data_IF_933567806861
#
_entry.id   IF_933567806861
#
_cell.length_a   1.000
_cell.length_b   1.000
_cell.length_c   1.000
_cell.angle_alpha   90.00
_cell.angle_beta   90.00
_cell.angle_gamma   90.00
#
_symmetry.space_group_name_H-M   'P 1'
#
loop_
_entity.id
_entity.type
_entity.pdbx_description
1 polymer ?
#
# COMPACT_ATOMS: atom_id res chain seq x y z
N UNK A 1 -1.69 54.01 -12.81
CA UNK A 1 -0.18 52.73 -12.93
C UNK A 1 -0.30 52.18 -11.17
N UNK A 2 -0.71 52.89 -10.20
CA UNK A 2 -0.64 53.13 -8.65
C UNK A 2 -1.58 51.71 -8.03
N UNK A 3 -2.61 51.91 -8.57
CA UNK A 3 -4.23 50.99 -8.38
C UNK A 3 -4.08 49.36 -9.14
N UNK A 4 -3.42 49.32 -10.21
CA UNK A 4 -3.07 48.27 -11.25
C UNK A 4 -1.62 47.40 -9.94
N UNK A 5 -0.80 47.51 -9.41
CA UNK A 5 0.25 47.29 -8.51
C UNK A 5 -0.49 46.56 -7.28
N UNK A 6 -1.65 47.46 -6.43
CA UNK A 6 -2.11 47.14 -5.22
C UNK A 6 -2.76 45.62 -5.67
N UNK A 7 -3.83 45.27 -6.80
CA UNK A 7 -4.54 44.22 -7.21
C UNK A 7 -3.60 43.03 -7.27
N UNK A 8 -2.69 43.31 -8.22
CA UNK A 8 -1.34 42.09 -8.27
C UNK A 8 -0.81 41.46 -7.35
N UNK A 9 -0.29 42.73 -6.64
CA UNK A 9 -0.10 42.30 -4.80
C UNK A 9 -1.09 41.19 -3.82
N UNK A 10 -2.02 41.92 -3.98
CA UNK A 10 -3.32 40.86 -3.46
C UNK A 10 -4.01 39.87 -3.70
N UNK A 11 -3.39 39.55 -4.90
CA UNK A 11 -3.38 38.07 -5.81
C UNK A 11 -2.55 37.12 -5.17
N UNK A 12 -1.36 37.68 -5.22
CA UNK A 12 -0.34 36.84 -5.12
C UNK A 12 -0.52 36.49 -3.64
N UNK A 13 -0.91 37.66 -2.65
CA UNK A 13 -0.95 36.89 -1.03
C UNK A 13 -2.09 35.63 -1.08
N UNK A 14 -3.07 36.03 -2.14
CA UNK A 14 -4.11 34.97 -1.79
C UNK A 14 -3.97 33.70 -2.55
N UNK A 15 -3.12 33.79 -3.27
CA UNK A 15 -2.91 32.48 -3.99
C UNK A 15 -1.57 31.35 -3.08
N UNK A 16 -0.67 32.43 -2.35
CA UNK A 16 0.01 31.55 -1.33
C UNK A 16 -0.63 31.11 0.29
N UNK A 17 -1.69 31.92 0.52
CA UNK A 17 -2.88 31.25 1.19
C UNK A 17 -3.60 29.76 1.35
N UNK A 18 -3.78 29.51 -0.26
CA UNK A 18 -4.41 28.49 -0.44
C UNK A 18 -4.01 27.16 -0.60
N UNK A 19 -1.99 27.18 -1.14
CA UNK A 19 -1.69 26.14 -0.92
C UNK A 19 -1.44 25.88 0.68
N UNK A 20 -1.24 26.57 1.52
CA UNK A 20 -1.04 26.21 2.70
C UNK A 20 -1.85 25.63 3.54
N UNK A 21 -3.29 25.61 2.77
CA UNK A 21 -4.57 25.39 3.27
C UNK A 21 -5.20 23.88 3.30
N UNK A 22 -4.60 23.59 2.49
CA UNK A 22 -4.70 21.77 1.40
C UNK A 22 -4.14 21.04 2.47
N UNK A 23 -3.27 21.58 3.28
CA UNK A 23 -2.02 20.19 4.22
C UNK A 23 -2.69 20.29 5.17
N UNK A 24 -3.54 21.57 6.11
CA UNK A 24 -4.08 21.03 7.22
C UNK A 24 -5.55 20.48 7.02
N UNK A 25 -6.08 20.88 5.73
CA UNK A 25 -7.50 20.00 5.40
C UNK A 25 -7.57 18.98 5.32
N UNK A 26 -6.17 18.59 4.65
CA UNK A 26 -5.99 16.73 4.41
C UNK A 26 -5.90 16.13 5.78
N UNK A 27 -4.89 16.50 7.06
CA UNK A 27 -5.25 15.89 7.98
C UNK A 27 -6.21 16.23 9.24
N UNK A 28 -7.19 17.01 8.75
CA UNK A 28 -8.30 17.75 9.40
C UNK A 28 -9.65 16.78 9.16
N UNK A 29 -9.63 16.21 7.59
CA UNK A 29 -11.00 14.85 7.30
C UNK A 29 -10.16 13.77 7.97
N UNK A 30 -11.07 13.38 9.46
CA UNK A 30 -10.77 12.30 9.53
C UNK A 30 -11.80 11.09 9.10
N UNK A 31 -12.28 11.08 8.30
CA UNK A 31 -13.73 10.54 7.79
C UNK A 31 -12.95 9.34 6.87
N UNK A 32 -13.70 8.03 7.85
CA UNK A 32 -12.96 6.55 6.83
C UNK A 32 -13.18 6.84 5.41
N UNK A 33 -11.69 6.22 5.04
CA UNK A 33 -11.99 5.94 3.46
C UNK A 33 -10.95 4.38 3.83
N UNK A 34 -11.96 3.69 2.32
CA UNK A 34 -11.21 2.28 2.05
C UNK A 34 -10.03 2.31 1.49
N UNK A 35 -8.63 2.91 1.86
CA UNK A 35 -7.98 2.68 1.40
C UNK A 35 -6.77 2.65 2.71
N UNK A 36 -5.11 2.20 2.34
CA UNK A 36 -4.11 2.40 3.53
C UNK A 36 -3.99 4.11 3.92
N UNK A 37 -4.26 4.39 4.75
CA UNK A 37 -4.11 5.66 5.70
C UNK A 37 -3.78 5.64 6.93
N UNK A 38 -3.22 6.85 7.25
CA UNK A 38 -2.33 7.07 8.64
C UNK A 38 -3.35 8.48 8.20
N UNK A 39 -3.78 8.69 9.73
CA UNK A 39 -4.74 9.95 9.85
C UNK A 39 -4.30 11.19 10.78
N UNK A 40 -3.55 10.01 12.16
CA UNK A 40 -2.71 10.85 13.34
C UNK A 40 -1.15 10.73 12.70
N UNK A 41 -0.70 11.82 12.55
CA UNK A 41 0.47 11.87 12.70
C UNK A 41 1.50 11.78 13.43
N UNK A 42 1.14 11.53 14.92
CA UNK A 42 1.44 10.83 15.63
C UNK A 42 1.86 9.13 15.28
N UNK A 43 1.23 8.63 14.66
CA UNK A 43 1.16 6.79 14.48
C UNK A 43 2.55 7.31 13.09
N UNK A 44 3.24 5.82 13.60
CA UNK A 44 3.93 5.95 12.29
C UNK A 44 4.61 4.70 12.71
N UNK A 45 4.90 3.91 11.57
CA UNK A 45 6.19 2.32 11.06
C UNK A 45 4.92 1.64 11.05
N UNK A 46 3.29 2.02 10.44
CA UNK A 46 2.59 1.01 10.10
C UNK A 46 2.80 0.06 9.64
N UNK A 47 2.44 -1.08 9.53
CA UNK A 47 3.04 -2.64 9.12
C UNK A 47 2.20 -3.46 9.33
N UNK A 48 1.63 -4.01 8.39
CA UNK A 48 0.91 -5.30 8.22
C UNK A 48 1.45 -6.46 7.44
N UNK A 49 1.35 -7.75 7.59
CA UNK A 49 2.16 -9.02 6.67
C UNK A 49 1.28 -10.06 7.52
N UNK A 50 1.40 -11.05 6.58
CA UNK A 50 1.59 -12.66 7.16
C UNK A 50 2.49 -13.36 8.18
N UNK A 51 2.11 -13.00 10.05
CA UNK A 51 2.85 -13.94 10.81
C UNK A 51 3.73 -14.29 9.90
N UNK A 52 5.21 -13.28 10.44
CA UNK A 52 6.72 -14.29 10.34
C UNK A 52 7.26 -13.91 9.03
N UNK A 53 6.45 -13.25 8.09
CA UNK A 53 6.56 -12.91 6.65
C UNK A 53 6.74 -11.37 6.56
N UNK A 54 7.27 -10.85 7.49
CA UNK A 54 7.30 -8.71 7.11
C UNK A 54 7.34 -7.87 5.86
N UNK A 55 7.64 -9.01 4.90
CA UNK A 55 7.79 -8.57 3.28
C UNK A 55 7.09 -9.08 2.67
N UNK A 56 6.00 -10.02 2.83
CA UNK A 56 4.55 -10.16 1.93
C UNK A 56 3.44 -9.44 2.17
N UNK A 57 2.76 -9.42 0.81
CA UNK A 57 1.18 -8.86 0.93
C UNK A 57 0.83 -9.69 2.08
N UNK A 58 -0.50 -8.37 2.69
CA UNK A 58 -1.05 -8.92 3.79
C UNK A 58 -2.56 -9.74 2.89
N UNK A 59 -1.75 -10.95 2.54
CA UNK A 59 -3.34 -11.40 1.78
C UNK A 59 -2.82 -13.24 2.38
N UNK A 60 -3.79 -13.60 3.17
CA UNK A 60 -3.98 -14.94 3.72
C UNK A 60 -5.43 -15.53 3.25
N UNK A 61 -5.11 -17.20 3.46
CA UNK A 61 -6.24 -18.18 2.90
C UNK A 61 -7.63 -18.26 4.00
N UNK A 62 -8.62 -17.98 3.13
CA UNK A 62 -9.82 -18.28 4.40
C UNK A 62 -9.81 -19.77 4.68
N UNK A 63 -10.12 -19.78 6.43
CA UNK A 63 -10.30 -20.93 7.12
C UNK A 63 -8.73 -21.66 7.57
N UNK A 64 -7.68 -21.22 6.85
CA UNK A 64 -6.44 -21.61 7.25
C UNK A 64 -5.55 -21.43 8.30
N UNK A 65 -4.79 -21.58 9.47
CA UNK A 65 -4.15 -21.18 10.47
C UNK A 65 -3.15 -20.12 10.23
N UNK A 66 -2.98 -20.05 8.87
CA UNK A 66 -2.54 -17.84 8.89
C UNK A 66 -3.48 -17.24 9.40
N UNK A 67 -2.13 -16.14 9.93
CA UNK A 67 -2.38 -15.23 10.74
C UNK A 67 -1.96 -13.71 10.28
N UNK A 68 -2.49 -12.60 9.97
CA UNK A 68 -1.33 -11.30 9.87
C UNK A 68 -0.87 -10.61 11.40
N UNK A 69 -0.49 -9.92 10.79
CA UNK A 69 0.24 -9.27 12.06
C UNK A 69 0.63 -8.13 11.64
N UNK A 70 -0.46 -6.90 12.89
CA UNK A 70 -0.25 -5.10 12.53
C UNK A 70 0.96 -5.10 13.67
N UNK A 71 1.80 -4.23 12.90
CA UNK A 71 2.40 -3.63 14.06
C UNK A 71 2.57 -1.88 13.97
N UNK A 72 2.65 -1.36 14.77
CA UNK A 72 2.52 0.28 14.41
C UNK A 72 3.10 0.67 15.64
N UNK A 73 3.60 2.52 15.78
CA UNK A 73 4.39 3.47 16.68
C UNK A 73 3.76 4.29 17.14
N UNK A 74 3.28 4.61 18.33
CA UNK A 74 2.62 5.93 18.82
C UNK A 74 3.97 6.98 19.26
N UNK A 75 4.13 8.00 18.62
CA UNK A 75 5.50 8.45 19.03
C UNK A 75 4.62 9.52 20.24
N UNK A 76 3.69 10.11 20.27
CA UNK A 76 2.92 10.41 21.66
C UNK A 76 3.08 10.18 22.95
N UNK A 77 3.37 8.38 22.49
CA UNK A 77 3.55 7.73 23.80
C UNK A 77 2.25 7.74 24.90
N UNK A 78 3.07 6.68 26.08
CA UNK A 78 1.94 6.48 26.96
C UNK A 78 1.42 4.97 26.78
N UNK A 79 0.32 4.76 27.14
CA UNK A 79 -0.83 3.82 26.70
C UNK A 79 -2.20 4.22 26.38
N UNK A 80 -2.30 3.79 25.09
CA UNK A 80 -3.52 4.38 24.61
C UNK A 80 -4.51 2.84 24.64
N UNK A 81 -6.04 2.94 24.61
CA UNK A 81 -6.48 1.82 24.51
C UNK A 81 -6.90 1.79 22.70
N UNK A 82 -6.19 1.48 22.17
CA UNK A 82 -6.23 1.37 20.13
C UNK A 82 -7.53 0.51 20.46
N UNK A 83 -8.45 0.56 19.81
CA UNK A 83 -9.76 -0.35 19.54
C UNK A 83 -9.45 -1.05 17.42
N UNK A 84 -9.91 -1.91 17.54
CA UNK A 84 -9.79 -2.33 15.86
C UNK A 84 -11.27 -2.88 15.62
N UNK A 85 -11.56 -2.57 14.23
CA UNK A 85 -12.45 -3.79 13.73
C UNK A 85 -12.51 -4.22 11.92
N UNK A 86 -13.00 -4.61 10.95
CA UNK A 86 -12.83 -4.58 10.01
C UNK A 86 -13.96 -4.91 9.31
N UNK A 87 -13.74 -4.08 8.24
CA UNK A 87 -14.97 -3.64 6.80
C UNK A 87 -14.71 -4.80 5.92
N UNK A 88 -15.61 -5.32 5.41
CA UNK A 88 -15.23 -6.24 4.33
C UNK A 88 -16.00 -5.49 2.77
N UNK A 89 -14.75 -5.25 1.91
CA UNK A 89 -15.27 -4.30 0.69
C UNK A 89 -15.26 -5.55 -0.40
N UNK A 90 -15.95 -4.89 -1.55
CA UNK A 90 -16.27 -5.51 -2.81
C UNK A 90 -14.91 -5.46 -3.88
N UNK A 91 -14.67 -5.81 -4.79
CA UNK A 91 -13.61 -5.66 -5.60
C UNK A 91 -12.91 -4.71 -5.87
N UNK A 92 -13.92 -3.09 -5.89
CA UNK A 92 -13.47 -2.06 -6.08
C UNK A 92 -13.24 -1.78 -4.51
N UNK A 93 -13.22 -1.91 -3.29
CA UNK A 93 -12.40 -1.59 -2.40
C UNK A 93 -13.80 -0.69 -1.64
N UNK A 94 -14.98 -0.73 -2.14
CA UNK A 94 -16.35 0.30 -1.35
C UNK A 94 -16.71 -0.98 -0.94
N UNK A 95 -17.38 -0.49 0.31
CA UNK A 95 -18.03 -1.20 1.57
C UNK A 95 -19.17 -2.12 1.14
N UNK A 96 -18.72 -3.35 1.39
CA UNK A 96 -20.16 -4.60 1.11
C UNK A 96 -21.63 -4.19 1.35
N UNK A 97 -22.09 -5.00 1.14
CA UNK A 97 -23.82 -4.53 1.83
C UNK A 97 -23.88 -6.14 2.67
N UNK A 98 -22.81 -6.63 2.98
CA UNK A 98 -23.24 -7.46 3.96
C UNK A 98 -23.30 -6.91 4.92
N UNK A 99 -24.04 -7.51 6.06
CA UNK A 99 -23.87 -7.05 7.43
C UNK A 99 -22.68 -8.01 8.15
N UNK A 100 -22.39 -7.09 9.61
CA UNK A 100 -21.60 -7.82 10.28
C UNK A 100 -21.62 -8.52 10.66
N UNK A 101 -22.23 -9.30 10.81
CA UNK A 101 -22.33 -11.23 11.34
C UNK A 101 -22.75 -11.93 10.13
N UNK A 102 -22.68 -11.22 8.71
CA UNK A 102 -22.39 -12.35 7.68
C UNK A 102 -21.00 -12.86 7.24
N UNK A 103 -20.03 -11.81 7.55
CA UNK A 103 -18.65 -12.12 7.42
C UNK A 103 -17.30 -11.79 8.59
N UNK A 104 -18.30 -12.15 9.83
CA UNK A 104 -17.22 -11.84 11.09
C UNK A 104 -17.63 -12.44 12.27
N UNK A 105 -17.24 -13.30 12.77
CA UNK A 105 -17.63 -13.95 14.10
C UNK A 105 -17.04 -13.59 15.29
N UNK A 106 -18.06 -13.47 16.71
CA UNK A 106 -17.35 -12.78 17.78
C UNK A 106 -17.79 -11.55 18.20
N UNK A 107 -16.44 -10.75 18.58
CA UNK A 107 -17.07 -9.13 18.68
C UNK A 107 -16.55 -8.44 17.13
N UNK A 108 -17.68 -7.54 17.31
CA UNK A 108 -18.01 -6.38 16.20
C UNK A 108 -16.21 -5.23 16.60
N UNK A 109 -15.77 -5.32 17.42
CA UNK A 109 -14.31 -4.61 17.91
C UNK A 109 -13.96 -5.39 19.26
N UNK A 110 -12.40 -4.64 19.01
CA UNK A 110 -11.78 -5.16 20.18
C UNK A 110 -10.65 -4.70 20.09
N UNK A 111 -9.62 -4.57 21.06
CA UNK A 111 -9.03 -3.93 21.77
C UNK A 111 -7.40 -4.41 21.37
N UNK A 112 -6.68 -3.61 21.02
CA UNK A 112 -4.75 -3.80 20.62
C UNK A 112 -3.91 -3.70 22.15
N UNK A 113 -4.10 -5.16 22.79
CA UNK A 113 -3.44 -4.74 24.43
C UNK A 113 -1.89 -5.00 24.24
N UNK A 114 -1.45 -6.04 23.40
CA UNK A 114 0.05 -5.93 23.40
C UNK A 114 0.50 -4.71 22.90
N UNK A 115 1.61 -4.54 23.31
CA UNK A 115 2.26 -2.78 23.59
C UNK A 115 3.68 -3.23 24.35
N UNK A 116 4.70 -2.60 23.68
CA UNK A 116 5.81 -1.91 24.59
C UNK A 116 6.30 -0.96 23.89
N UNK A 117 6.88 -0.39 25.70
CA UNK A 117 7.48 0.71 25.91
C UNK A 117 9.17 0.78 24.44
N UNK A 118 9.46 2.23 24.14
CA UNK A 118 10.39 2.23 23.34
C UNK A 118 11.68 2.22 24.53
N UNK A 119 12.98 1.51 24.59
CA UNK A 119 14.19 1.88 25.19
C UNK A 119 15.19 2.02 24.77
N UNK A 120 15.82 3.39 25.59
CA UNK A 120 17.28 3.86 24.58
C UNK A 120 16.92 4.55 23.28
N UNK A 121 15.93 5.38 23.27
CA UNK A 121 15.82 5.53 21.46
C UNK A 121 15.69 7.55 21.73
N UNK A 122 16.20 7.72 21.31
CA UNK A 122 16.59 9.70 20.96
C UNK A 122 15.14 10.47 20.88
N UNK A 123 13.47 9.40 20.23
CA UNK A 123 12.53 10.11 20.39
C UNK A 123 11.62 8.48 21.48
N UNK A 124 10.81 8.65 22.71
CA UNK A 124 10.04 8.03 23.38
C UNK A 124 9.00 7.74 22.12
N UNK A 125 8.54 5.97 22.03
CA UNK A 125 7.63 6.07 21.40
C UNK A 125 6.99 4.44 22.39
N UNK A 126 5.78 4.21 21.76
CA UNK A 126 4.55 2.91 22.54
C UNK A 126 4.79 1.94 21.23
N UNK A 127 5.10 1.04 21.36
CA UNK A 127 4.90 0.07 19.96
C UNK A 127 3.99 -1.10 20.26
N UNK A 128 3.13 -0.62 19.20
CA UNK A 128 1.83 -1.65 19.50
C UNK A 128 1.65 -3.07 18.57
N UNK A 129 1.54 -3.97 19.07
CA UNK A 129 1.25 -5.63 17.87
C UNK A 129 -0.36 -6.09 18.49
N UNK A 130 -0.87 -6.35 16.68
CA UNK A 130 -1.69 -6.98 16.73
C UNK A 130 -1.92 -8.37 15.67
N UNK A 131 -2.12 -9.71 16.55
CA UNK A 131 -2.44 -10.76 15.65
C UNK A 131 -3.95 -11.11 15.64
N UNK A 132 -4.29 -11.24 13.76
CA UNK A 132 -5.64 -11.65 13.84
C UNK A 132 -5.46 -12.60 12.08
N UNK A 133 -6.40 -13.12 12.22
CA UNK A 133 -7.89 -13.42 13.05
C UNK A 133 -7.76 -14.13 14.28
N UNK A 134 -8.06 -14.23 15.66
CA UNK A 134 -7.78 -14.48 16.67
C UNK A 134 -8.96 -15.14 17.32
N UNK A 135 -9.08 -15.64 18.46
CA UNK A 135 -10.14 -16.31 19.34
C UNK A 135 -11.58 -15.53 19.53
N UNK A 136 -11.36 -14.23 19.60
CA UNK A 136 -11.80 -13.04 19.88
C UNK A 136 -12.83 -12.23 18.61
N UNK A 137 -12.07 -12.37 17.01
CA UNK A 137 -12.77 -11.93 15.87
C UNK A 137 -12.03 -12.37 14.99
N UNK A 138 -13.29 -13.87 14.49
CA UNK A 138 -12.79 -14.49 13.03
C UNK A 138 -13.04 -13.91 11.67
N UNK A 139 -12.63 -14.04 10.54
CA UNK A 139 -13.08 -13.66 9.46
C UNK A 139 -13.79 -14.92 8.80
N UNK A 140 -15.25 -14.93 8.44
CA UNK A 140 -15.83 -16.09 7.74
C UNK A 140 -16.00 -15.98 5.98
N UNK A 141 -15.87 -14.78 5.61
CA UNK A 141 -15.94 -14.40 4.20
C UNK A 141 -14.53 -14.10 3.22
N UNK A 142 -14.25 -14.50 2.47
CA UNK A 142 -13.19 -14.49 1.47
C UNK A 142 -13.55 -12.85 0.75
N UNK A 143 -12.65 -12.06 0.62
CA UNK A 143 -13.11 -10.80 0.29
C UNK A 143 -11.96 -9.71 0.43
N UNK A 144 -11.89 -8.26 -0.09
CA UNK A 144 -11.21 -7.51 0.47
C UNK A 144 -11.58 -7.08 1.54
N UNK A 145 -10.47 -6.85 2.69
CA UNK A 145 -10.87 -6.04 3.77
C UNK A 145 -10.40 -5.02 4.29
N UNK A 146 -10.86 -3.74 4.84
CA UNK A 146 -10.46 -2.91 5.53
C UNK A 146 -10.01 -3.03 6.87
N UNK A 147 -9.16 -2.98 7.57
CA UNK A 147 -8.63 -2.76 9.16
C UNK A 147 -8.86 -1.50 9.89
N UNK A 148 -9.51 -1.40 10.21
CA UNK A 148 -9.44 0.21 10.82
C UNK A 148 -9.22 0.16 12.47
N UNK A 149 -7.81 0.61 12.81
CA UNK A 149 -7.93 1.23 13.99
C UNK A 149 -8.05 2.49 14.56
N UNK A 150 -8.66 3.04 15.90
CA UNK A 150 -9.28 3.93 16.31
C UNK A 150 -9.41 4.18 17.85
N UNK A 151 -10.12 5.14 18.24
CA UNK A 151 -9.62 5.48 19.38
C UNK A 151 -10.59 5.50 20.43
N UNK A 152 -12.24 6.66 19.76
CA UNK A 152 -13.29 6.49 20.23
C UNK A 152 -14.36 6.27 19.15
N UNK A 153 -13.79 6.07 18.03
CA UNK A 153 -14.95 5.98 17.10
C UNK A 153 -14.64 5.37 16.10
N UNK A 154 -14.87 4.25 14.71
CA UNK A 154 -14.43 3.41 13.62
C UNK A 154 -14.63 5.03 12.67
N UNK A 155 -15.79 5.67 12.75
CA UNK A 155 -15.37 6.34 11.68
C UNK A 155 -14.62 7.66 11.85
N UNK A 156 -14.17 7.90 13.12
CA UNK A 156 -12.48 8.84 13.34
C UNK A 156 -11.29 8.27 13.55
N UNK A 157 -11.02 7.19 12.60
CA UNK A 157 -9.83 6.50 12.51
C UNK A 157 -8.64 6.98 13.21
N UNK A 158 -7.91 6.64 14.13
CA UNK A 158 -5.89 6.61 13.76
C UNK A 158 -5.22 6.51 12.28
N UNK A 159 -5.73 5.46 11.70
CA UNK A 159 -5.39 4.64 10.63
C UNK A 159 -6.05 3.46 9.97
N UNK A 160 -6.43 3.32 8.84
CA UNK A 160 -6.36 2.04 8.49
C UNK A 160 -5.71 1.63 6.97
N UNK A 161 -5.70 0.26 7.11
CA UNK A 161 -4.98 -0.21 6.14
C UNK A 161 -5.86 -2.01 5.47
N UNK A 162 -5.58 -1.79 4.32
CA UNK A 162 -5.79 -2.90 3.20
C UNK A 162 -5.83 -4.08 3.45
N UNK A 163 -6.06 -5.27 3.45
CA UNK A 163 -5.51 -6.76 3.49
C UNK A 163 -6.57 -7.69 3.01
N UNK A 164 -6.71 -9.20 1.99
CA UNK A 164 -7.27 -9.59 1.84
C UNK A 164 -7.19 -11.26 2.29
N UNK A 165 -8.66 -11.46 2.27
CA UNK A 165 -8.81 -13.13 2.42
C UNK A 165 -9.34 -13.50 1.38
N UNK A 166 -8.80 -15.07 0.90
CA UNK A 166 -8.99 -15.71 -0.38
C UNK A 166 -9.23 -16.95 -0.79
N UNK A 167 -10.11 -17.19 -1.25
CA UNK A 167 -10.26 -18.92 -1.61
C UNK A 167 -9.81 -19.39 -3.03
N UNK A 168 -9.06 -20.03 -2.94
CA UNK A 168 -8.05 -20.72 -3.65
C UNK A 168 -9.18 -21.72 -4.94
N UNK A 169 -10.09 -20.61 -5.69
CA UNK A 169 -10.99 -21.46 -6.85
C UNK A 169 -10.20 -21.49 -8.29
N UNK A 170 -8.68 -20.50 -8.19
CA UNK A 170 -8.40 -20.50 -9.39
C UNK A 170 -7.14 -20.34 -9.04
N UNK A 171 -5.94 -21.22 -10.27
CA UNK A 171 -4.77 -20.87 -10.03
C UNK A 171 -4.24 -20.31 -11.33
N UNK A 172 -3.43 -19.00 -10.73
CA UNK A 172 -2.53 -18.28 -11.78
C UNK A 172 -1.10 -19.24 -12.28
N UNK A 173 -0.85 -19.42 -13.06
CA UNK A 173 -0.31 -20.02 -13.67
C UNK A 173 0.66 -19.42 -14.88
N UNK A 174 1.95 -19.87 -15.56
CA UNK A 174 2.74 -19.22 -16.42
C UNK A 174 3.15 -18.02 -16.39
N UNK A 175 3.36 -17.09 -15.17
CA UNK A 175 3.49 -15.77 -14.76
C UNK A 175 4.90 -15.68 -15.57
N UNK A 176 4.96 -14.67 -16.44
CA UNK A 176 6.19 -14.34 -17.06
C UNK A 176 6.60 -12.65 -16.48
N UNK A 177 7.15 -12.26 -16.26
CA UNK A 177 7.69 -10.89 -16.15
C UNK A 177 8.93 -10.61 -16.99
N UNK A 178 8.68 -9.58 -17.70
CA UNK A 178 9.69 -9.51 -18.51
C UNK A 178 9.85 -8.27 -19.25
N UNK A 179 10.62 -7.63 -20.14
CA UNK A 179 10.48 -6.38 -21.35
C UNK A 179 9.13 -6.68 -21.83
N UNK A 180 8.86 -5.52 -22.49
CA UNK A 180 7.69 -5.47 -22.95
C UNK A 180 7.61 -6.10 -24.79
N UNK A 181 7.05 -6.82 -25.36
CA UNK A 181 7.11 -7.24 -26.23
C UNK A 181 7.29 -6.20 -27.94
N UNK A 182 6.75 -4.98 -27.53
CA UNK A 182 6.00 -3.97 -28.15
C UNK A 182 7.32 -3.28 -28.78
N UNK A 183 8.28 -2.98 -29.62
CA UNK A 183 9.52 -2.14 -29.61
C UNK A 183 9.70 -0.73 -28.99
N UNK A 184 8.09 0.16 -29.11
CA UNK A 184 7.88 1.25 -28.73
C UNK A 184 7.82 1.32 -27.12
N UNK A 185 8.23 0.10 -26.98
CA UNK A 185 7.77 -0.37 -24.63
C UNK A 185 9.46 -0.94 -24.21
N UNK A 186 9.89 -2.07 -25.04
CA UNK A 186 10.81 -3.01 -25.15
C UNK A 186 11.61 -2.33 -24.00
N UNK A 187 11.95 -1.19 -23.95
CA UNK A 187 13.40 -0.35 -23.51
C UNK A 187 12.72 0.56 -21.83
N UNK A 188 11.50 0.49 -21.52
CA UNK A 188 10.90 1.23 -21.02
C UNK A 188 10.28 1.04 -20.04
N UNK A 189 9.17 -0.01 -20.21
CA UNK A 189 8.19 -1.30 -19.78
C UNK A 189 8.62 -2.64 -19.14
N UNK A 190 8.08 -3.05 -18.25
CA UNK A 190 7.83 -4.51 -18.07
C UNK A 190 6.24 -5.01 -18.56
N UNK A 191 6.38 -6.32 -18.80
CA UNK A 191 5.16 -6.47 -19.48
C UNK A 191 4.95 -7.75 -18.30
N UNK A 192 3.97 -7.90 -18.17
CA UNK A 192 2.82 -9.20 -17.13
C UNK A 192 2.51 -10.01 -17.43
N UNK A 193 3.03 -11.64 -18.22
CA UNK A 193 1.85 -12.45 -18.69
C UNK A 193 1.63 -13.71 -18.33
N UNK A 194 0.51 -14.42 -18.24
CA UNK A 194 -0.05 -14.96 -17.23
C UNK A 194 -1.36 -15.34 -17.54
N UNK A 195 -1.78 -16.78 -17.40
CA UNK A 195 -2.34 -17.43 -17.59
C UNK A 195 -3.49 -18.02 -16.16
N UNK A 196 -4.87 -18.29 -16.40
CA UNK A 196 -5.82 -18.75 -15.09
C UNK A 196 -6.59 -19.51 -15.08
N UNK A 197 -6.25 -21.02 -14.40
CA UNK A 197 -7.02 -21.80 -14.72
C UNK A 197 -7.83 -21.99 -13.91
N UNK A 198 -9.68 -22.15 -13.83
CA UNK A 198 -10.41 -22.21 -12.53
C UNK A 198 -10.26 -23.83 -11.94
N UNK A 199 -10.32 -23.71 -10.68
CA UNK A 199 -10.11 -24.98 -9.99
C UNK A 199 -11.34 -25.11 -9.35
N UNK A 200 -12.31 -26.45 -9.28
CA UNK A 200 -14.21 -26.76 -8.76
C UNK A 200 -14.61 -25.76 -9.26
N UNK A 201 -14.71 -24.59 -9.98
CA UNK A 201 -14.97 -23.31 -9.51
C UNK A 201 -15.57 -23.05 -11.28
N UNK A 202 -16.87 -22.94 -11.65
CA UNK A 202 -16.92 -22.53 -13.13
C UNK A 202 -16.91 -20.82 -13.03
N UNK A 203 -16.54 -20.49 -13.97
CA UNK A 203 -16.46 -19.13 -14.50
C UNK A 203 -17.61 -18.64 -15.46
N UNK A 204 -18.27 -18.57 -15.50
CA UNK A 204 -19.59 -18.52 -16.82
C UNK A 204 -19.18 -17.63 -18.27
N UNK A 205 -18.48 -16.43 -17.63
CA UNK A 205 -18.92 -14.88 -18.16
C UNK A 205 -17.51 -14.41 -17.29
N UNK A 206 -15.94 -14.93 -18.06
CA UNK A 206 -14.94 -14.49 -17.72
C UNK A 206 -15.19 -12.27 -17.65
N UNK A 207 -15.50 -11.88 -18.64
CA UNK A 207 -15.40 -10.69 -18.82
C UNK A 207 -16.33 -9.46 -17.54
N UNK A 208 -17.20 -10.51 -17.16
CA UNK A 208 -18.08 -9.80 -16.05
C UNK A 208 -17.82 -10.75 -14.61
N UNK A 209 -17.37 -11.68 -14.72
CA UNK A 209 -16.92 -11.68 -13.20
C UNK A 209 -16.13 -12.38 -12.79
N UNK A 210 -14.93 -12.13 -13.47
CA UNK A 210 -13.21 -11.31 -13.13
C UNK A 210 -13.22 -10.02 -13.04
N UNK A 211 -12.38 -9.72 -12.01
CA UNK A 211 -11.73 -8.69 -12.26
C UNK A 211 -10.02 -8.62 -11.61
N UNK A 212 -9.16 -8.78 -12.42
CA UNK A 212 -7.93 -8.98 -12.34
C UNK A 212 -7.13 -7.93 -11.74
N UNK A 213 -6.26 -7.69 -10.99
CA UNK A 213 -5.53 -6.23 -10.44
C UNK A 213 -3.92 -7.12 -10.36
N UNK A 214 -3.50 -6.66 -10.83
CA UNK A 214 -1.63 -6.70 -11.13
C UNK A 214 -1.34 -5.61 -10.35
N UNK A 215 -0.53 -5.92 -9.14
CA UNK A 215 -0.19 -4.28 -8.41
C UNK A 215 1.55 -4.47 -8.12
N UNK A 216 2.26 -3.73 -9.16
CA UNK A 216 3.77 -3.33 -9.00
C UNK A 216 4.10 -2.75 -8.04
N UNK A 217 5.31 -3.90 -6.84
CA UNK A 217 5.42 -3.61 -5.56
C UNK A 217 4.85 -3.22 -4.59
N UNK A 218 3.47 -4.36 -4.35
CA UNK A 218 2.62 -3.89 -3.52
C UNK A 218 2.03 -2.63 -3.38
N UNK A 219 2.57 -1.69 -4.47
CA UNK A 219 1.42 -0.55 -5.00
C UNK A 219 0.26 -0.53 -5.31
N UNK A 220 -1.06 0.06 -4.58
CA UNK A 220 -2.27 0.25 -5.22
C UNK A 220 -2.45 1.63 -6.12
N UNK A 221 -1.70 2.60 -6.07
CA UNK A 221 -1.85 3.73 -7.00
C UNK A 221 -1.33 3.38 -8.44
N UNK A 222 -0.83 2.52 -8.65
CA UNK A 222 -0.54 1.97 -9.87
C UNK A 222 -0.83 0.75 -10.32
N UNK A 223 -1.81 0.20 -10.19
CA UNK A 223 -2.81 -0.81 -10.23
C UNK A 223 -2.73 -1.05 -11.69
N UNK A 224 -2.73 -2.19 -12.12
CA UNK A 224 -3.51 -1.98 -13.43
C UNK A 224 -4.74 -3.02 -13.11
N UNK A 225 -6.24 -2.87 -13.32
CA UNK A 225 -7.14 -3.44 -13.59
C UNK A 225 -7.47 -4.38 -14.87
N UNK A 226 -7.50 -5.65 -15.10
CA UNK A 226 -8.14 -6.31 -16.74
C UNK A 226 -9.03 -6.88 -15.93
N UNK A 227 -10.50 -7.05 -16.91
CA UNK A 227 -11.31 -7.62 -16.80
C UNK A 227 -11.62 -8.99 -17.85
N UNK A 228 -10.81 -8.68 -19.30
CA UNK A 228 -11.43 -9.66 -20.46
C UNK A 228 -10.11 -10.53 -20.41
N UNK A 229 -9.65 -11.75 -20.70
CA UNK A 229 -9.17 -12.33 -21.00
C UNK A 229 -8.57 -11.98 -22.49
N UNK A 230 -7.67 -12.18 -22.96
CA UNK A 230 -7.21 -11.93 -24.45
C UNK A 230 -7.82 -13.29 -25.29
N UNK A 231 -7.61 -14.08 -24.56
CA UNK A 231 -8.23 -15.93 -25.01
C UNK A 231 -8.83 -16.37 -24.15
N UNK A 232 -9.79 -17.08 -24.48
CA UNK A 232 -10.82 -17.89 -23.61
C UNK A 232 -10.65 -19.48 -24.20
N UNK A 233 -10.42 -20.56 -23.56
CA UNK A 233 -10.33 -22.20 -23.85
C UNK A 233 -11.54 -22.51 -22.30
N UNK A 234 -11.75 -23.91 -22.77
CA UNK A 234 -12.46 -24.33 -21.87
C UNK A 234 -11.97 -24.18 -20.13
N UNK A 235 -10.76 -24.37 -20.73
CA UNK A 235 -10.02 -24.88 -19.32
C UNK A 235 -9.04 -23.65 -19.03
N UNK A 236 -8.72 -22.80 -19.92
CA UNK A 236 -7.52 -21.68 -19.29
C UNK A 236 -8.61 -20.40 -19.90
N UNK A 237 -8.03 -19.29 -19.13
CA UNK A 237 -8.17 -18.31 -19.61
C UNK A 237 -6.81 -17.18 -20.00
N UNK A 238 -6.69 -16.60 -20.70
CA UNK A 238 -5.23 -15.88 -21.03
C UNK A 238 -5.24 -14.40 -21.18
N UNK A 239 -4.06 -14.18 -20.47
CA UNK A 239 -3.75 -12.62 -20.15
C UNK A 239 -2.46 -12.14 -20.21
N UNK A 240 -2.13 -12.78 -21.85
CA UNK A 240 -0.61 -12.21 -22.71
C UNK A 240 -1.43 -11.02 -23.87
N UNK A 241 -1.17 -9.89 -22.72
CA UNK A 241 -1.36 -8.73 -23.50
C UNK A 241 -0.14 -8.28 -23.88
N UNK A 242 -0.44 -6.85 -24.90
CA UNK A 242 0.52 -6.27 -25.29
C UNK A 242 1.10 -5.04 -24.82
N UNK A 243 -0.44 -4.47 -24.25
CA UNK A 243 -0.59 -2.99 -23.51
C UNK A 243 -1.14 -2.61 -22.39
N UNK A 244 -1.59 -3.49 -21.98
CA UNK A 244 -2.86 -2.89 -20.88
C UNK A 244 -2.21 -4.13 -19.65
N UNK A 245 -1.09 -4.62 -19.66
CA UNK A 245 -0.30 -5.35 -18.33
C UNK A 245 0.69 -5.04 -18.45
N UNK A 246 1.29 -3.80 -18.91
CA UNK A 246 2.73 -2.36 -18.85
C UNK A 246 2.60 -1.89 -17.53
N UNK A 247 3.88 -2.18 -17.02
CA UNK A 247 4.23 -1.24 -15.86
C UNK A 247 5.85 -0.36 -16.34
N UNK A 248 5.47 0.69 -16.32
CA UNK A 248 7.05 1.24 -15.79
C UNK A 248 8.06 0.91 -15.13
N UNK A 249 9.60 0.39 -15.78
CA UNK A 249 9.80 -0.02 -14.45
C UNK A 249 11.55 0.59 -14.57
N UNK A 250 12.28 0.14 -13.49
CA UNK A 250 13.68 0.36 -13.59
C UNK A 250 13.96 1.89 -12.59
N UNK A 251 12.17 2.28 -11.98
CA UNK A 251 12.30 3.67 -11.16
C UNK A 251 11.85 4.01 -9.85
N UNK A 252 11.60 2.78 -9.33
CA UNK A 252 10.83 2.60 -7.74
C UNK A 252 11.87 2.52 -6.92
N UNK A 253 13.42 2.22 -6.93
CA UNK A 253 13.65 2.27 -5.73
C UNK A 253 15.42 2.91 -5.99
N UNK A 254 15.67 3.21 -4.85
CA UNK A 254 17.05 4.18 -4.89
C UNK A 254 17.94 3.84 -4.01
N UNK A 255 18.95 3.22 -4.45
CA UNK A 255 19.86 2.60 -3.14
C UNK A 255 21.03 4.01 -2.65
N UNK A 256 21.69 3.91 -1.63
CA UNK A 256 22.68 4.81 -1.22
C UNK A 256 23.49 4.39 -0.45
N UNK A 257 24.32 3.92 -0.40
CA UNK A 257 25.65 3.51 0.59
C UNK A 257 26.21 4.79 1.51
N UNK A 258 25.95 4.27 2.69
CA UNK A 258 25.94 5.32 3.76
C UNK A 258 26.80 4.40 5.29
N UNK A 259 27.65 3.74 4.87
CA UNK A 259 28.35 2.54 5.91
C UNK A 259 29.72 3.23 6.10
N UNK A 260 29.91 4.25 5.49
CA UNK A 260 30.91 5.19 6.05
C UNK A 260 30.58 6.31 5.14
N UNK A 261 30.97 7.08 6.68
CA UNK A 261 30.37 8.66 6.20
C UNK A 261 32.11 9.37 6.23
N UNK A 262 33.21 8.44 6.27
CA UNK A 262 34.49 9.07 5.85
C UNK A 262 34.73 9.79 4.44
N UNK A 263 33.95 9.18 3.32
CA UNK A 263 34.27 9.29 1.95
C UNK A 263 32.50 9.63 1.43
N UNK A 264 32.32 10.14 0.23
CA UNK A 264 31.36 10.10 -0.73
C UNK A 264 31.28 8.73 -1.62
N UNK A 265 29.87 8.03 -1.28
CA UNK A 265 29.12 7.36 -1.97
C UNK A 265 28.78 7.76 -2.63
N UNK A 266 28.77 6.63 -4.03
CA UNK A 266 27.84 7.32 -5.18
C UNK A 266 26.34 8.06 -4.84
N UNK A 267 26.43 8.38 -5.73
CA UNK A 267 24.66 9.77 -5.07
C UNK A 267 25.04 10.58 -3.74
N UNK A 268 25.76 10.80 -3.02
CA UNK A 268 26.43 11.75 -1.93
C UNK A 268 26.93 12.80 -2.21
N UNK A 269 26.39 14.08 -2.27
CA UNK A 269 27.05 15.21 -2.91
C UNK A 269 27.72 15.94 -1.72
N UNK A 270 27.55 15.56 -0.47
CA UNK A 270 28.51 16.09 0.62
C UNK A 270 28.06 15.61 2.23
N UNK A 271 28.97 15.53 3.14
CA UNK A 271 28.89 14.94 4.15
C UNK A 271 29.32 15.90 5.06
N UNK A 272 28.39 16.62 5.88
CA UNK A 272 28.69 17.57 7.26
C UNK A 272 29.03 16.94 8.27
N UNK A 273 29.41 17.29 9.14
CA UNK A 273 29.31 17.43 10.55
C UNK A 273 29.19 18.77 11.36
N UNK A 274 27.88 18.44 11.85
CA UNK A 274 26.83 19.46 13.06
C UNK A 274 27.07 19.15 13.71
N UNK A 275 26.66 20.04 15.16
CA UNK A 275 26.35 19.84 15.88
C UNK A 275 25.36 18.85 16.50
N UNK A 276 24.58 18.65 15.72
CA UNK A 276 23.68 17.23 15.87
C UNK A 276 23.96 15.83 15.63
N UNK A 277 25.38 15.82 14.75
CA UNK A 277 25.81 14.74 13.91
C UNK A 277 25.94 15.25 12.62
N UNK A 278 26.21 14.03 11.61
CA UNK A 278 26.53 13.94 10.27
C UNK A 278 25.31 14.07 9.59
N UNK A 279 25.35 14.91 8.65
CA UNK A 279 24.44 15.12 7.78
C UNK A 279 24.77 14.42 6.20
N UNK A 280 24.05 13.69 5.46
CA UNK A 280 24.53 13.11 4.02
C UNK A 280 23.86 14.05 3.01
N UNK A 281 24.15 15.25 2.67
CA UNK A 281 23.75 15.39 1.44
C UNK A 281 23.49 14.90 0.17
N UNK A 282 22.09 14.25 -0.49
CA UNK A 282 22.40 13.51 -1.41
C UNK A 282 22.06 14.47 -2.82
N UNK A 283 22.72 13.71 -3.93
CA UNK A 283 22.74 14.50 -4.87
C UNK A 283 21.11 14.26 -5.61
N UNK A 284 20.96 15.50 -6.21
CA UNK A 284 19.55 15.82 -7.01
C UNK A 284 19.10 14.53 -8.14
N UNK A 285 18.13 13.25 -7.84
CA UNK A 285 17.75 12.46 -8.45
C UNK A 285 16.65 12.49 -8.96
N UNK A 286 16.47 12.78 -10.19
CA UNK A 286 15.24 13.33 -10.82
C UNK A 286 14.96 12.00 -11.44
N UNK A 287 13.45 11.89 -11.86
CA UNK A 287 12.33 10.74 -12.05
C UNK A 287 12.92 10.43 -13.39
N UNK A 288 12.52 9.13 -13.44
CA UNK A 288 13.17 8.40 -14.93
C UNK A 288 12.08 7.41 -15.24
N UNK A 289 11.12 7.99 -15.42
CA UNK A 289 9.74 7.83 -15.98
C UNK A 289 9.98 7.85 -17.18
N UNK A 290 9.70 6.74 -18.19
CA UNK A 290 9.82 6.40 -19.72
C UNK A 290 10.98 6.93 -20.30
N UNK A 291 12.29 6.32 -19.33
CA UNK A 291 13.76 6.67 -19.53
C UNK A 291 13.90 4.99 -20.12
N UNK A 292 15.12 4.77 -20.81
CA UNK A 292 15.50 3.51 -20.96
C UNK A 292 15.94 2.97 -19.79
N UNK A 293 16.18 1.82 -19.70
CA UNK A 293 16.17 0.70 -18.52
C UNK A 293 18.18 0.72 -18.67
N UNK A 294 18.82 1.15 -17.53
CA UNK A 294 20.24 1.11 -17.97
C UNK A 294 20.23 -0.06 -16.65
N UNK A 295 21.43 -0.98 -17.43
CA UNK A 295 22.13 -1.57 -16.27
C UNK A 295 21.37 -2.41 -15.10
N UNK A 296 19.69 -2.87 -15.95
CA UNK A 296 19.23 -3.68 -15.12
C UNK A 296 19.64 -5.39 -14.71
N UNK A 297 20.50 -5.86 -13.51
CA UNK A 297 21.25 -7.14 -13.85
C UNK A 297 20.11 -8.02 -14.02
N UNK A 298 18.49 -7.96 -13.33
CA UNK A 298 17.73 -8.58 -12.74
C UNK A 298 16.45 -8.83 -13.93
N UNK A 299 16.78 -7.94 -14.96
CA UNK A 299 16.35 -8.41 -16.14
C UNK A 299 16.92 -8.85 -17.59
N UNK A 300 18.30 -9.84 -17.27
CA UNK A 300 19.10 -10.17 -18.29
C UNK A 300 19.06 -12.01 -18.10
#
# INVERSE_FOLDING_TARGET
MKNAFASILLIIIVFSSILAQDDIAFYSQKALRTQNRIYNPDIKTVLIFPTGYPLEMPVISLNSDKTLQLQFDDLAGGVKNFQYTFLHCDANWEPSQLRMNEYMEGFDSDEIRDYKFSFNTTTSYTHYSLIFPNDRIRLTKSGNYLLVVYLDSPTQPEFSLRFIIYEPRVIIQDVKIGRAHLPAYMNTKHEVDFTIRPVKYKIPVPDRDLTIVILQNWRWDNALTIKQPRNITPDLLDYDYEEENLFDAGNQYRSVDIKSLRYRSEYIADILYLADGYHVVMQLDRIKAGKPFVNDPDLN
#
